data_IF_048432464996
#
_entry.id   IF_048432464996
#
_cell.length_a   1.000
_cell.length_b   1.000
_cell.length_c   1.000
_cell.angle_alpha   90.00
_cell.angle_beta   90.00
_cell.angle_gamma   90.00
#
_symmetry.space_group_name_H-M   'P 1'
#
loop_
_entity.id
_entity.type
_entity.pdbx_description
1 polymer ?
#
# COMPACT_ATOMS: atom_id res chain seq x y z
N UNK A 1 -59.42 -14.67 -6.21
CA UNK A 1 -58.75 -13.81 -6.51
C UNK A 1 -56.84 -14.35 -6.62
N UNK A 2 -56.22 -14.57 -7.74
CA UNK A 2 -54.78 -15.09 -7.48
C UNK A 2 -53.83 -13.87 -7.66
N UNK A 3 -53.10 -13.98 -7.15
CA UNK A 3 -51.85 -12.96 -7.22
C UNK A 3 -50.64 -13.37 -6.18
N UNK A 4 -49.92 -14.53 -6.17
CA UNK A 4 -48.88 -14.19 -5.31
C UNK A 4 -47.38 -13.94 -6.28
N UNK A 5 -47.13 -13.04 -5.34
CA UNK A 5 -45.89 -12.03 -6.33
C UNK A 5 -44.53 -13.12 -6.37
N UNK A 6 -44.24 -13.60 -6.91
CA UNK A 6 -42.77 -14.49 -7.27
C UNK A 6 -41.72 -13.25 -7.32
N UNK A 7 -41.03 -13.53 -6.19
CA UNK A 7 -39.53 -12.28 -6.66
C UNK A 7 -39.08 -12.82 -7.57
N UNK A 8 -38.65 -12.36 -9.01
CA UNK A 8 -37.59 -12.53 -9.97
C UNK A 8 -36.20 -12.86 -9.37
N UNK A 9 -35.89 -13.96 -9.67
CA UNK A 9 -34.23 -14.55 -9.79
C UNK A 9 -33.47 -13.11 -10.47
N UNK A 10 -32.50 -12.66 -10.06
CA UNK A 10 -31.27 -11.61 -10.56
C UNK A 10 -30.84 -12.38 -11.87
N UNK A 11 -31.02 -11.60 -13.04
CA UNK A 11 -30.85 -12.37 -14.19
C UNK A 11 -29.51 -11.74 -14.48
N UNK A 12 -27.81 -12.40 -14.36
CA UNK A 12 -26.57 -11.86 -14.35
C UNK A 12 -26.19 -11.84 -15.84
N UNK A 13 -27.16 -11.76 -16.81
CA UNK A 13 -26.59 -11.90 -18.52
C UNK A 13 -27.15 -9.94 -18.93
N UNK A 14 -27.57 -9.19 -17.67
CA UNK A 14 -28.02 -7.94 -17.58
C UNK A 14 -26.74 -7.14 -17.39
N UNK A 15 -25.56 -7.40 -16.50
CA UNK A 15 -24.31 -6.92 -16.35
C UNK A 15 -23.89 -6.08 -17.39
N UNK A 16 -23.79 -4.70 -17.66
CA UNK A 16 -22.63 -4.51 -18.95
C UNK A 16 -21.08 -4.63 -18.76
N UNK A 17 -20.74 -5.47 -19.96
CA UNK A 17 -19.07 -5.82 -20.33
C UNK A 17 -18.70 -4.44 -19.87
N UNK A 18 -17.93 -4.11 -19.14
CA UNK A 18 -17.05 -2.81 -19.59
C UNK A 18 -15.23 -3.34 -19.47
N UNK A 19 -15.20 -3.91 -21.10
CA UNK A 19 -14.13 -3.96 -21.19
C UNK A 19 -13.12 -2.77 -21.29
N UNK A 20 -12.08 -2.79 -20.22
CA UNK A 20 -11.32 -1.63 -19.95
C UNK A 20 -10.06 -1.99 -20.96
N UNK A 21 -9.89 -0.67 -21.04
CA UNK A 21 -9.25 -0.38 -22.76
C UNK A 21 -7.35 -0.68 -22.17
N UNK A 22 -6.52 -1.59 -23.19
CA UNK A 22 -5.74 -2.19 -23.34
C UNK A 22 -4.79 -1.18 -23.15
N UNK A 23 -3.88 -1.63 -21.92
CA UNK A 23 -2.29 -0.38 -21.96
C UNK A 23 -1.56 -1.00 -22.89
N UNK A 24 -1.27 -0.16 -23.87
CA UNK A 24 0.05 -0.93 -25.02
C UNK A 24 1.43 -1.31 -24.03
N UNK A 25 1.34 -2.66 -24.49
CA UNK A 25 2.75 -2.74 -23.93
C UNK A 25 3.58 -2.57 -25.36
N UNK A 26 4.33 -1.62 -25.40
CA UNK A 26 5.72 -1.93 -25.72
C UNK A 26 6.42 -0.10 -26.44
N UNK A 27 7.46 0.22 -25.70
CA UNK A 27 8.18 1.09 -26.36
C UNK A 27 9.66 1.30 -25.54
N UNK A 28 10.63 0.40 -26.16
CA UNK A 28 12.38 0.59 -25.64
C UNK A 28 12.45 1.83 -25.89
N UNK A 29 12.99 2.16 -25.14
CA UNK A 29 14.04 3.73 -25.84
C UNK A 29 14.34 4.58 -24.33
N UNK A 30 15.87 4.21 -23.80
CA UNK A 30 16.44 5.60 -23.45
C UNK A 30 16.14 6.26 -22.40
N UNK A 31 17.31 5.64 -21.22
CA UNK A 31 17.40 6.19 -19.97
C UNK A 31 17.26 7.91 -20.10
N UNK A 32 16.05 8.82 -19.20
CA UNK A 32 16.02 9.82 -19.11
C UNK A 32 15.24 10.39 -17.96
N UNK A 33 15.90 10.78 -16.91
CA UNK A 33 15.14 11.63 -16.09
C UNK A 33 13.50 12.00 -15.96
N UNK A 34 12.90 11.21 -15.47
CA UNK A 34 11.45 11.38 -15.11
C UNK A 34 11.22 12.11 -14.51
N UNK A 35 10.04 13.41 -15.20
CA UNK A 35 9.48 14.44 -14.19
C UNK A 35 8.20 14.06 -13.51
N UNK A 36 8.61 14.42 -12.24
CA UNK A 36 7.20 14.57 -11.40
C UNK A 36 6.04 15.20 -11.93
N UNK A 37 4.89 14.44 -12.31
CA UNK A 37 3.20 14.70 -12.37
C UNK A 37 2.55 13.77 -12.03
N UNK A 38 1.47 13.11 -10.86
CA UNK A 38 1.14 13.71 -10.47
C UNK A 38 0.84 12.65 -9.36
N UNK A 39 1.23 12.84 -7.48
CA UNK A 39 0.54 11.86 -7.20
C UNK A 39 -0.50 12.17 -6.61
N UNK A 40 -1.23 13.69 -6.26
CA UNK A 40 -2.60 13.48 -6.29
C UNK A 40 -3.30 13.54 -7.23
N UNK A 41 -2.77 12.88 -8.52
CA UNK A 41 -4.03 12.98 -9.40
C UNK A 41 -4.29 11.70 -9.99
N UNK A 42 -3.05 10.68 -9.79
CA UNK A 42 -2.43 9.21 -9.54
C UNK A 42 -4.04 8.46 -8.73
N UNK A 43 -3.99 9.58 -7.10
CA UNK A 43 -4.71 9.37 -5.79
C UNK A 43 -6.07 9.54 -6.49
N UNK A 44 -6.08 10.96 -7.34
CA UNK A 44 -7.95 11.17 -7.87
C UNK A 44 -8.14 9.79 -8.97
N UNK A 45 -7.37 9.35 -9.27
CA UNK A 45 -7.99 7.91 -10.25
C UNK A 45 -7.99 6.68 -9.86
N UNK A 46 -7.53 6.49 -8.82
CA UNK A 46 -7.65 5.06 -7.58
C UNK A 46 -8.91 5.69 -6.68
N UNK A 47 -9.45 7.24 -6.40
CA UNK A 47 -10.06 7.35 -5.81
C UNK A 47 -11.43 7.42 -6.87
N UNK A 48 -11.51 7.68 -8.22
CA UNK A 48 -13.12 7.36 -8.90
C UNK A 48 -12.86 6.10 -9.31
N UNK A 49 -12.09 5.61 -9.65
CA UNK A 49 -12.15 4.24 -10.12
C UNK A 49 -12.71 3.40 -8.65
N UNK A 50 -12.02 3.09 -7.29
CA UNK A 50 -13.02 2.32 -6.46
C UNK A 50 -14.04 2.34 -5.51
N UNK A 51 -14.56 3.75 -6.06
CA UNK A 51 -15.68 4.39 -5.72
C UNK A 51 -17.15 4.30 -6.39
N UNK A 52 -16.24 3.17 -7.61
CA UNK A 52 -17.35 2.41 -8.77
C UNK A 52 -17.63 1.13 -8.57
N UNK A 53 -17.24 0.32 -7.27
CA UNK A 53 -16.90 -0.75 -6.71
C UNK A 53 -18.15 -1.08 -5.66
N UNK A 54 -19.45 -1.36 -6.06
CA UNK A 54 -20.65 -1.00 -5.14
C UNK A 54 -20.06 -1.70 -3.65
N UNK A 55 -19.16 -2.26 -3.53
CA UNK A 55 -18.56 -3.03 -2.11
C UNK A 55 -17.60 -1.98 -1.36
N UNK A 56 -17.42 -1.04 -2.18
CA UNK A 56 -16.63 0.45 -1.37
C UNK A 56 -16.73 1.40 -1.28
N UNK A 57 -18.42 1.41 -1.81
CA UNK A 57 -19.58 2.51 -1.53
C UNK A 57 -19.19 3.66 0.04
N UNK A 58 -18.81 2.98 0.86
CA UNK A 58 -19.37 3.39 2.26
C UNK A 58 -17.60 3.45 3.02
N UNK A 59 -16.74 3.23 1.75
CA UNK A 59 -15.39 2.98 2.57
C UNK A 59 -14.68 4.72 3.18
N UNK A 60 -15.73 5.76 3.14
CA UNK A 60 -15.18 7.08 2.73
C UNK A 60 -14.27 7.42 2.19
N UNK A 61 -13.42 8.57 2.16
CA UNK A 61 -12.52 9.04 1.29
C UNK A 61 -10.90 8.29 1.19
N UNK A 62 -10.46 8.21 0.14
CA UNK A 62 -8.96 7.63 0.07
C UNK A 62 -8.19 8.66 0.26
N UNK A 63 -7.53 7.64 1.79
CA UNK A 63 -6.35 8.45 2.40
C UNK A 63 -5.22 8.15 1.55
N UNK A 64 -4.54 7.18 1.07
CA UNK A 64 -3.46 6.83 0.36
C UNK A 64 -3.35 5.68 -0.57
N UNK A 65 -2.68 5.73 -2.02
CA UNK A 65 -2.13 4.55 -2.34
C UNK A 65 -0.71 4.27 -2.23
N UNK A 66 -0.30 2.99 -1.97
CA UNK A 66 1.05 2.69 -1.44
C UNK A 66 1.34 2.28 -3.12
N UNK A 67 2.93 2.32 -3.24
CA UNK A 67 3.13 2.33 -4.69
C UNK A 67 3.16 0.55 -5.13
N UNK A 68 2.89 0.46 -6.19
CA UNK A 68 2.20 -1.28 -6.36
C UNK A 68 4.11 -2.03 -5.87
N UNK A 69 3.73 -2.97 -5.70
CA UNK A 69 4.59 -4.55 -5.19
C UNK A 69 4.68 -5.74 -6.11
N UNK A 70 5.56 -5.94 -6.73
CA UNK A 70 5.28 -7.09 -7.87
C UNK A 70 5.43 -8.69 -6.27
N UNK A 71 4.22 -9.19 -6.74
CA UNK A 71 3.89 -10.36 -6.02
C UNK A 71 4.42 -11.94 -6.25
N UNK A 72 5.33 -11.39 -7.37
CA UNK A 72 5.78 -13.08 -7.94
C UNK A 72 7.27 -12.58 -8.59
N UNK A 73 7.83 -13.30 -8.94
CA UNK A 73 9.22 -13.74 -9.45
C UNK A 73 9.12 -13.29 -10.67
N UNK A 74 10.37 -12.76 -11.51
CA UNK A 74 10.61 -12.13 -12.74
C UNK A 74 10.84 -13.09 -13.26
N UNK A 75 9.76 -13.46 -14.39
CA UNK A 75 9.87 -14.65 -15.43
C UNK A 75 8.83 -15.55 -14.84
N UNK A 76 7.97 -15.08 -13.46
CA UNK A 76 6.55 -16.54 -13.56
C UNK A 76 5.58 -16.65 -14.40
N UNK A 77 4.45 -17.78 -14.05
CA UNK A 77 3.54 -17.98 -15.02
C UNK A 77 2.62 -16.94 -15.04
N UNK A 78 2.47 -15.75 -14.13
CA UNK A 78 1.63 -14.78 -14.18
C UNK A 78 2.53 -13.69 -13.83
N UNK A 79 1.92 -12.13 -13.94
CA UNK A 79 2.52 -11.27 -13.34
C UNK A 79 1.71 -10.56 -12.24
N UNK A 80 1.76 -10.46 -11.56
CA UNK A 80 1.16 -9.73 -10.23
C UNK A 80 1.83 -8.99 -9.34
N UNK A 81 1.02 -7.37 -9.50
CA UNK A 81 1.30 -6.71 -8.61
C UNK A 81 -0.07 -5.90 -7.58
N UNK A 82 0.83 -6.17 -6.56
CA UNK A 82 -0.12 -5.55 -5.14
C UNK A 82 -0.17 -4.10 -5.18
N UNK A 83 -1.44 -3.49 -4.93
CA UNK A 83 -1.62 -1.79 -4.69
C UNK A 83 -2.45 -1.96 -3.11
N UNK A 84 -1.99 -1.06 -2.01
CA UNK A 84 -2.72 -0.69 -1.20
C UNK A 84 -3.08 0.22 -0.93
N UNK A 85 -4.70 0.27 -0.94
CA UNK A 85 -5.67 1.64 -0.79
C UNK A 85 -5.82 1.85 0.81
N UNK A 86 -5.04 2.66 1.77
CA UNK A 86 -5.59 3.20 2.98
C UNK A 86 -7.06 3.41 2.69
N UNK A 87 -7.91 3.44 3.62
CA UNK A 87 -9.13 4.26 4.50
C UNK A 87 -9.03 4.41 5.52
N UNK A 88 -9.54 5.34 6.37
CA UNK A 88 -10.03 5.23 7.26
C UNK A 88 -10.01 4.37 8.48
N UNK A 89 -10.36 3.40 8.45
CA UNK A 89 -10.59 2.05 9.17
C UNK A 89 -10.84 0.71 8.53
N UNK A 90 -10.50 0.59 6.57
CA UNK A 90 -10.09 -0.20 6.03
C UNK A 90 -9.24 -0.18 4.90
N UNK A 91 -8.40 -1.61 4.62
CA UNK A 91 -7.55 -1.58 3.71
C UNK A 91 -8.13 -2.12 2.26
N UNK A 92 -7.86 -1.40 1.33
CA UNK A 92 -7.87 -2.29 -0.02
C UNK A 92 -6.76 -3.01 -0.57
N UNK A 93 -6.79 -3.88 -0.99
CA UNK A 93 -5.42 -4.76 -2.02
C UNK A 93 -6.08 -5.07 -2.93
N UNK A 94 -5.61 -4.15 -4.15
CA UNK A 94 -5.28 -4.43 -4.96
C UNK A 94 -4.59 -5.17 -5.81
N UNK A 95 -5.20 -6.40 -6.36
CA UNK A 95 -4.14 -7.05 -7.71
C UNK A 95 -4.43 -6.94 -8.70
N UNK A 96 -3.67 -6.35 -8.98
CA UNK A 96 -3.34 -6.29 -11.09
C UNK A 96 -2.85 -7.82 -11.59
N UNK A 97 -3.51 -8.30 -12.37
CA UNK A 97 -2.93 -10.00 -12.48
C UNK A 97 -2.89 -10.08 -14.14
N UNK A 98 -2.10 -10.50 -14.71
CA UNK A 98 -2.04 -11.06 -16.33
C UNK A 98 -1.24 -12.54 -16.16
N UNK A 99 -2.46 -13.39 -16.91
CA UNK A 99 -2.34 -14.79 -16.88
C UNK A 99 -0.74 -14.43 -18.46
N UNK A 100 0.10 -15.39 -18.59
CA UNK A 100 1.20 -15.28 -19.39
C UNK A 100 0.85 -16.57 -20.23
N UNK A 101 0.24 -17.50 -19.73
CA UNK A 101 -0.32 -19.31 -20.46
C UNK A 101 -1.25 -18.52 -21.61
N UNK A 102 -0.67 -19.32 -22.70
CA UNK A 102 -1.54 -19.16 -23.83
C UNK A 102 -2.10 -20.12 -23.91
N UNK A 103 -2.07 -21.28 -23.68
CA UNK A 103 -2.71 -22.70 -23.28
C UNK A 103 -3.95 -22.66 -22.06
N UNK A 104 -4.08 -21.65 -21.85
CA UNK A 104 -5.30 -22.07 -20.63
C UNK A 104 -5.99 -20.11 -20.41
N UNK A 105 -6.80 -20.40 -19.68
CA UNK A 105 -8.01 -19.39 -18.70
C UNK A 105 -8.14 -19.29 -17.71
N UNK A 106 -8.03 -18.67 -16.84
CA UNK A 106 -8.90 -18.98 -15.18
C UNK A 106 -9.66 -18.02 -15.29
N UNK A 107 -10.56 -18.53 -14.76
CA UNK A 107 -11.70 -18.25 -14.18
C UNK A 107 -11.81 -18.13 -12.73
N UNK A 108 -12.76 -17.14 -12.07
CA UNK A 108 -12.66 -17.07 -10.61
C UNK A 108 -11.64 -16.85 -9.77
N UNK A 109 -10.85 -15.60 -10.39
CA UNK A 109 -9.55 -15.36 -10.11
C UNK A 109 -9.68 -14.57 -8.51
N UNK A 110 -9.21 -15.01 -7.84
CA UNK A 110 -9.11 -14.29 -6.27
C UNK A 110 -7.63 -14.66 -5.91
N UNK A 111 -7.31 -13.84 -4.47
CA UNK A 111 -6.29 -13.79 -3.35
C UNK A 111 -6.96 -14.04 -2.41
N UNK A 112 -6.11 -14.87 -1.83
CA UNK A 112 -6.93 -15.16 -0.53
C UNK A 112 -5.15 -14.73 0.74
N UNK A 113 -6.07 -14.29 1.95
CA UNK A 113 -4.71 -14.07 2.91
C UNK A 113 -4.54 -14.40 3.86
N UNK A 114 -4.00 -15.05 4.47
CA UNK A 114 -3.42 -15.58 5.93
C UNK A 114 -3.04 -14.03 6.83
N UNK A 115 -4.17 -13.91 7.75
CA UNK A 115 -4.36 -12.93 8.59
C UNK A 115 -3.38 -13.41 10.07
N UNK A 116 -3.25 -14.97 10.37
CA UNK A 116 -2.30 -15.34 11.24
C UNK A 116 -1.19 -14.29 12.03
N UNK A 117 -0.48 -13.00 11.56
CA UNK A 117 0.45 -12.39 11.59
C UNK A 117 0.21 -10.89 11.21
N UNK A 118 -1.17 -10.96 11.33
CA UNK A 118 -1.46 -9.68 11.29
C UNK A 118 -3.36 -8.88 11.97
N UNK A 119 -3.13 -9.77 13.15
CA UNK A 119 -4.72 -9.89 14.23
C UNK A 119 -4.78 -8.28 14.06
N UNK A 120 -4.39 -7.14 14.01
CA UNK A 120 -5.37 -5.96 13.62
C UNK A 120 -6.28 -5.74 12.10
N UNK A 121 -6.75 -6.89 11.60
CA UNK A 121 -7.06 -7.09 10.40
C UNK A 121 -8.08 -7.69 10.98
N UNK A 122 -9.32 -7.42 9.85
CA UNK A 122 -10.42 -8.75 9.71
C UNK A 122 -10.81 -8.42 8.19
N UNK A 123 -10.69 -9.90 7.43
CA UNK A 123 -11.61 -9.90 6.52
C UNK A 123 -12.80 -9.41 6.08
N UNK A 124 -13.13 -8.06 5.31
CA UNK A 124 -14.43 -8.17 4.75
C UNK A 124 -15.42 -8.74 3.68
N UNK A 125 -14.34 -8.75 3.00
CA UNK A 125 -14.78 -9.70 1.71
C UNK A 125 -13.69 -9.34 0.31
N UNK A 126 -13.18 -10.38 -0.28
CA UNK A 126 -12.87 -10.85 -1.53
C UNK A 126 -13.44 -10.75 -3.00
N UNK A 127 -13.23 -9.88 -3.85
CA UNK A 127 -13.77 -10.07 -5.30
C UNK A 127 -13.39 -10.23 -6.26
N UNK A 128 -13.71 -11.50 -6.94
CA UNK A 128 -12.71 -11.80 -7.48
C UNK A 128 -12.96 -11.32 -9.34
N UNK A 129 -11.92 -11.64 -10.14
CA UNK A 129 -11.77 -11.20 -11.63
C UNK A 129 -12.26 -12.60 -12.05
N UNK A 130 -13.89 -11.96 -12.78
CA UNK A 130 -13.99 -13.47 -13.38
C UNK A 130 -13.53 -14.28 -14.27
N UNK A 131 -12.64 -13.38 -15.09
CA UNK A 131 -11.44 -14.28 -16.09
C UNK A 131 -10.76 -13.45 -16.17
N UNK A 132 -9.46 -14.21 -16.64
CA UNK A 132 -8.34 -14.20 -17.09
C UNK A 132 -7.67 -14.58 -18.16
N UNK A 133 -7.97 -14.03 -19.03
CA UNK A 133 -7.08 -14.63 -20.68
C UNK A 133 -5.77 -14.27 -20.59
N UNK A 134 -5.07 -14.60 -21.42
CA UNK A 134 -3.75 -14.82 -21.69
C UNK A 134 -3.31 -13.26 -22.36
N UNK A 135 -2.60 -12.64 -21.64
CA UNK A 135 -1.88 -11.31 -21.96
C UNK A 135 -2.76 -10.22 -21.52
N UNK A 136 -4.49 -10.35 -20.73
CA UNK A 136 -5.17 -9.34 -20.78
C UNK A 136 -5.12 -9.30 -19.08
N UNK A 137 -4.94 -8.29 -18.93
CA UNK A 137 -4.85 -7.67 -16.88
C UNK A 137 -6.27 -7.34 -16.78
N UNK A 138 -6.57 -8.08 -15.63
CA UNK A 138 -7.72 -8.24 -14.93
C UNK A 138 -7.20 -8.24 -13.24
N UNK A 139 -8.49 -7.49 -12.38
CA UNK A 139 -8.37 -7.39 -11.42
C UNK A 139 -8.99 -8.17 -10.19
N UNK A 140 -8.38 -8.09 -9.08
CA UNK A 140 -8.87 -8.59 -7.80
C UNK A 140 -9.01 -8.05 -6.67
N UNK A 141 -9.69 -7.42 -5.91
CA UNK A 141 -9.39 -7.01 -4.48
C UNK A 141 -10.28 -8.09 -3.17
N UNK A 142 -9.08 -7.57 -2.48
CA UNK A 142 -9.38 -7.98 -1.01
C UNK A 142 -9.69 -7.08 0.18
N UNK A 143 -10.95 -6.64 0.79
CA UNK A 143 -11.05 -5.58 1.91
C UNK A 143 -10.96 -6.14 2.70
N UNK A 144 -10.03 -5.75 3.63
CA UNK A 144 -9.76 -5.84 4.95
C UNK A 144 -10.45 -4.49 5.73
N UNK A 145 -10.89 -4.87 7.23
CA UNK A 145 -10.99 -3.64 8.26
C UNK A 145 -10.44 -4.15 9.36
N UNK A 146 -9.83 -2.53 10.27
CA UNK A 146 -9.30 -2.40 10.85
C UNK A 146 -9.51 -1.64 12.02
N UNK A 147 -9.44 -1.16 13.19
CA UNK A 147 -9.89 -0.02 14.06
C UNK A 147 -9.43 1.25 13.74
N UNK A 148 -10.45 1.97 13.48
CA UNK A 148 -10.34 3.57 13.01
C UNK A 148 -8.89 4.25 14.48
N UNK A 149 -8.20 4.66 13.60
CA UNK A 149 -7.10 5.70 14.44
C UNK A 149 -6.10 5.06 14.64
N UNK A 150 -6.25 3.48 14.65
CA UNK A 150 -5.20 2.56 14.33
C UNK A 150 -4.11 2.44 13.52
N UNK A 151 -2.65 1.90 13.44
CA UNK A 151 -1.72 1.93 12.75
C UNK A 151 -1.24 0.39 12.39
N UNK A 152 -2.25 -1.03 12.41
CA UNK A 152 -2.24 -1.84 12.62
C UNK A 152 -0.91 -2.12 11.42
N UNK A 153 0.50 -2.96 11.89
CA UNK A 153 1.30 -3.60 11.13
C UNK A 153 1.34 -5.18 10.84
N UNK A 154 2.01 -5.95 10.50
CA UNK A 154 1.75 -7.44 10.13
C UNK A 154 2.22 -8.28 8.85
N UNK A 155 2.48 -9.11 8.80
CA UNK A 155 2.75 -10.09 7.61
C UNK A 155 1.50 -10.66 7.30
N UNK A 156 1.18 -10.89 6.18
CA UNK A 156 0.08 -11.33 5.25
C UNK A 156 0.39 -12.52 4.39
N UNK A 157 0.28 -13.54 4.40
CA UNK A 157 0.62 -15.08 3.72
C UNK A 157 -0.55 -14.73 2.63
N UNK A 158 -0.06 -14.44 1.31
CA UNK A 158 -0.92 -14.50 0.39
C UNK A 158 -0.88 -15.43 -0.83
N UNK A 159 -2.30 -15.78 -1.57
CA UNK A 159 -2.20 -17.06 -2.47
C UNK A 159 -3.27 -17.15 -3.64
N UNK A 160 -3.03 -17.15 -4.74
CA UNK A 160 -3.95 -16.62 -5.99
C UNK A 160 -4.94 -18.03 -5.99
N UNK A 161 -5.99 -18.13 -6.03
CA UNK A 161 -7.19 -19.44 -6.59
C UNK A 161 -7.65 -18.72 -7.58
N UNK A 162 -7.75 -20.16 -8.36
CA UNK A 162 -8.82 -20.06 -9.42
C UNK A 162 -9.16 -21.29 -10.22
N UNK A 163 -9.86 -21.06 -11.05
CA UNK A 163 -9.95 -22.64 -11.93
C UNK A 163 -9.62 -22.25 -13.17
N UNK A 164 -8.74 -23.21 -13.76
CA UNK A 164 -7.58 -23.52 -14.97
C UNK A 164 -9.12 -24.17 -15.58
N UNK A 165 -8.63 -23.38 -17.20
CA UNK A 165 -9.74 -24.25 -18.14
C UNK A 165 -8.74 -24.16 -18.98
N UNK A 166 -8.25 -25.38 -19.29
CA UNK A 166 -7.43 -25.84 -20.87
C UNK A 166 -7.95 -25.07 -22.17
N UNK A 167 -7.13 -24.70 -23.08
CA UNK A 167 -7.23 -24.39 -24.57
C UNK A 167 -6.74 -25.53 -25.03
N UNK A 168 -7.38 -25.92 -26.14
CA UNK A 168 -7.02 -26.85 -26.84
C UNK A 168 -6.44 -26.49 -27.94
N UNK A 169 -4.73 -26.61 -28.48
CA UNK A 169 -3.93 -26.32 -29.19
C UNK A 169 -4.27 -26.26 -30.79
N UNK A 170 -4.92 -27.19 -30.74
CA UNK A 170 -4.87 -27.13 -32.09
C UNK A 170 -6.31 -26.71 -33.05
N UNK A 171 -7.04 -26.47 -32.15
CA UNK A 171 -8.62 -26.10 -32.19
C UNK A 171 -8.79 -24.19 -31.80
N UNK A 172 -8.00 -23.82 -30.49
CA UNK A 172 -8.44 -22.51 -29.63
C UNK A 172 -9.23 -22.58 -29.10
N UNK A 173 -10.23 -23.77 -28.67
CA UNK A 173 -11.60 -23.86 -28.31
C UNK A 173 -11.24 -24.32 -26.78
N UNK A 174 -11.75 -23.15 -25.38
CA UNK A 174 -11.57 -23.58 -24.27
C UNK A 174 -12.54 -24.80 -23.82
N UNK A 175 -11.96 -25.52 -22.90
CA UNK A 175 -12.61 -26.32 -21.98
C UNK A 175 -13.56 -26.05 -21.50
N UNK A 176 -15.32 -26.40 -21.27
CA UNK A 176 -15.91 -25.95 -20.91
C UNK A 176 -15.96 -26.44 -19.13
N UNK A 177 -15.73 -27.39 -18.86
CA UNK A 177 -15.15 -27.76 -17.32
C UNK A 177 -13.34 -27.53 -16.97
N UNK A 178 -13.63 -27.28 -16.00
CA UNK A 178 -12.18 -26.98 -15.43
C UNK A 178 -11.85 -27.27 -13.95
N UNK A 179 -10.70 -27.10 -13.48
CA UNK A 179 -10.68 -27.75 -12.14
C UNK A 179 -10.08 -26.35 -11.09
N UNK A 180 -9.78 -26.46 -9.94
CA UNK A 180 -9.71 -25.43 -8.86
C UNK A 180 -7.74 -25.89 -8.81
N UNK A 181 -7.12 -24.77 -8.66
CA UNK A 181 -5.91 -24.81 -8.14
C UNK A 181 -5.53 -23.44 -7.65
N UNK A 182 -4.45 -23.29 -7.22
CA UNK A 182 -3.88 -22.29 -5.91
C UNK A 182 -1.98 -22.05 -6.56
N UNK A 183 -2.19 -20.87 -6.29
CA UNK A 183 -0.40 -20.14 -7.15
C UNK A 183 0.15 -19.69 -5.77
N UNK A 184 1.27 -20.27 -5.28
CA UNK A 184 1.51 -19.16 -3.94
C UNK A 184 2.32 -17.54 -4.23
N UNK A 185 1.93 -16.65 -3.42
CA UNK A 185 2.37 -15.40 -3.91
C UNK A 185 3.57 -14.98 -3.00
N UNK A 186 4.43 -13.87 -2.75
CA UNK A 186 4.88 -13.57 -1.83
C UNK A 186 4.08 -12.63 -0.61
N UNK A 187 4.57 -12.75 0.81
CA UNK A 187 4.01 -12.25 1.45
C UNK A 187 3.74 -10.81 1.49
N UNK A 188 2.28 -10.01 1.95
CA UNK A 188 2.57 -8.78 1.98
C UNK A 188 2.19 -8.50 3.44
N UNK A 189 3.20 -7.16 3.26
CA UNK A 189 3.44 -6.54 4.76
C UNK A 189 3.02 -5.13 4.53
N UNK A 190 1.90 -4.97 5.77
CA UNK A 190 1.67 -3.80 6.47
C UNK A 190 2.66 -2.59 7.09
N UNK A 191 3.00 -1.97 7.20
CA UNK A 191 4.43 -0.83 8.09
C UNK A 191 2.97 0.06 8.53
N UNK A 192 3.85 1.02 9.59
CA UNK A 192 3.13 2.30 9.99
C UNK A 192 3.16 2.95 8.84
N UNK A 193 4.14 3.35 8.20
CA UNK A 193 4.30 4.00 7.11
C UNK A 193 3.22 4.51 6.38
N UNK A 194 2.60 2.93 5.99
CA UNK A 194 1.47 2.90 5.23
C UNK A 194 0.10 3.99 5.49
N UNK A 195 -0.08 3.84 6.92
CA UNK A 195 -0.67 5.05 7.30
C UNK A 195 -0.69 6.60 7.49
N UNK A 196 1.14 6.65 6.92
CA UNK A 196 1.32 8.03 7.01
C UNK A 196 1.52 8.82 5.57
N UNK A 197 1.24 10.15 5.65
CA UNK A 197 1.83 11.03 4.66
C UNK A 197 2.56 12.07 4.83
N UNK A 198 3.23 12.77 4.48
CA UNK A 198 4.16 13.59 4.28
C UNK A 198 3.58 15.02 3.83
N UNK A 199 3.87 16.26 4.88
CA UNK A 199 3.17 17.38 4.89
C UNK A 199 4.05 18.34 5.20
N UNK A 200 4.13 19.48 4.36
CA UNK A 200 4.89 20.32 4.90
C UNK A 200 4.16 21.52 5.52
N UNK A 201 4.97 22.05 6.60
CA UNK A 201 4.58 22.86 7.41
C UNK A 201 5.05 24.22 7.40
N UNK A 202 4.58 25.57 7.40
CA UNK A 202 5.50 26.72 7.44
C UNK A 202 6.22 26.90 8.59
N UNK A 203 5.68 26.37 9.33
CA UNK A 203 6.02 26.55 10.98
C UNK A 203 5.46 25.56 11.86
N UNK A 204 7.07 24.84 12.15
CA UNK A 204 6.49 23.45 13.05
C UNK A 204 6.97 23.33 14.27
N UNK A 205 7.22 24.76 15.11
CA UNK A 205 7.04 25.18 16.01
C UNK A 205 6.09 25.29 16.60
N UNK A 206 5.20 25.89 16.13
CA UNK A 206 3.67 26.06 16.41
C UNK A 206 3.04 25.03 16.82
N UNK A 207 2.99 23.91 15.91
CA UNK A 207 2.23 22.91 15.49
C UNK A 207 2.76 21.68 17.13
N UNK A 208 4.31 21.49 17.05
CA UNK A 208 4.97 21.04 18.37
C UNK A 208 4.78 21.13 19.72
N UNK A 209 4.77 23.12 19.80
CA UNK A 209 3.82 23.36 21.29
C UNK A 209 2.69 23.14 21.38
N UNK A 210 1.79 23.06 20.17
CA UNK A 210 0.06 22.97 20.13
C UNK A 210 0.22 21.58 20.47
N UNK A 211 1.15 20.58 20.42
CA UNK A 211 0.74 19.15 20.53
C UNK A 211 0.64 18.76 21.85
N UNK A 212 -0.35 17.58 22.51
CA UNK A 212 -0.64 17.09 23.64
C UNK A 212 0.73 16.62 24.17
N UNK A 213 1.90 17.12 25.64
CA UNK A 213 3.05 16.34 25.41
C UNK A 213 2.84 15.33 26.60
N UNK A 214 2.02 14.50 26.55
CA UNK A 214 1.22 13.41 27.70
C UNK A 214 2.21 12.08 26.08
N UNK A 215 1.38 12.54 24.71
CA UNK A 215 1.76 11.78 23.66
C UNK A 215 3.23 12.15 23.07
N UNK A 216 3.93 12.66 23.90
CA UNK A 216 5.49 12.26 23.54
C UNK A 216 6.56 11.28 24.15
N UNK A 217 6.47 10.58 22.75
CA UNK A 217 7.71 9.24 23.18
C UNK A 217 8.97 9.56 22.80
N UNK A 218 10.30 8.88 22.99
CA UNK A 218 11.44 9.87 23.24
C UNK A 218 12.52 8.48 23.07
N UNK A 219 12.32 8.07 22.31
CA UNK A 219 14.20 6.72 22.37
C UNK A 219 15.27 7.09 21.51
N UNK A 220 16.45 6.19 21.53
CA UNK A 220 17.53 6.34 21.09
C UNK A 220 17.83 4.85 20.24
N UNK A 221 18.24 5.22 18.76
CA UNK A 221 18.35 3.92 17.80
C UNK A 221 20.22 4.43 17.88
N UNK A 222 20.53 3.19 16.77
CA UNK A 222 21.66 2.85 16.47
C UNK A 222 21.05 2.78 14.55
N UNK A 223 21.29 4.01 13.95
CA UNK A 223 21.70 3.36 12.22
C UNK A 223 22.25 2.34 11.83
N UNK A 224 23.40 2.32 12.16
CA UNK A 224 24.91 1.92 12.23
C UNK A 224 26.00 2.99 11.43
N UNK A 225 26.72 2.37 10.34
CA UNK A 225 27.57 3.43 9.69
C UNK A 225 26.76 3.47 8.06
N UNK A 226 27.21 4.55 8.39
CA UNK A 226 26.86 5.76 7.34
C UNK A 226 28.09 6.40 6.72
N UNK A 227 28.12 6.98 5.53
CA UNK A 227 29.26 7.41 4.40
C UNK A 227 29.09 8.97 4.79
N UNK A 228 27.97 9.82 5.16
CA UNK A 228 27.55 11.33 6.20
C UNK A 228 26.97 11.02 7.14
N UNK A 229 26.91 12.15 7.51
CA UNK A 229 25.38 12.69 8.58
C UNK A 229 24.17 13.14 7.66
N UNK A 230 24.51 13.62 6.13
CA UNK A 230 23.67 13.69 5.26
C UNK A 230 22.77 12.37 4.63
N UNK A 231 23.53 11.69 4.47
CA UNK A 231 23.21 10.24 4.22
C UNK A 231 22.33 9.72 4.87
N UNK A 232 22.26 9.99 6.46
CA UNK A 232 21.58 9.61 7.89
C UNK A 232 20.45 10.15 7.73
N UNK A 233 20.08 11.35 7.42
CA UNK A 233 19.18 12.56 7.45
C UNK A 233 18.57 11.46 6.57
N UNK A 234 18.87 11.29 5.27
CA UNK A 234 18.42 11.35 4.14
C UNK A 234 17.51 10.03 4.15
N UNK A 235 18.24 9.00 4.61
CA UNK A 235 18.08 7.49 5.03
C UNK A 235 17.05 7.54 6.01
N UNK A 236 16.70 8.46 7.24
CA UNK A 236 15.59 8.59 8.08
C UNK A 236 14.83 9.40 8.13
N UNK A 237 14.96 9.98 6.79
CA UNK A 237 12.91 10.81 6.15
C UNK A 237 12.55 9.67 5.03
N UNK A 238 13.14 9.31 4.82
CA UNK A 238 12.67 8.05 4.03
C UNK A 238 12.37 7.27 4.53
N UNK A 239 12.63 6.42 5.54
CA UNK A 239 12.17 5.28 6.10
C UNK A 239 11.36 5.61 6.85
N UNK A 240 11.27 7.01 7.63
CA UNK A 240 9.46 7.69 8.48
C UNK A 240 8.50 8.11 7.57
N UNK A 241 8.89 8.40 6.21
CA UNK A 241 7.94 8.50 5.17
C UNK A 241 7.46 10.19 5.54
N UNK A 242 7.90 11.25 5.99
CA UNK A 242 7.70 12.54 6.92
C UNK A 242 8.15 13.60 5.64
N UNK A 243 7.40 14.62 6.14
CA UNK A 243 8.34 16.24 5.18
C UNK A 243 9.05 16.41 6.02
N UNK A 244 10.35 16.82 5.72
CA UNK A 244 11.36 17.70 6.43
C UNK A 244 10.60 18.92 6.60
N UNK A 245 11.10 19.50 7.29
CA UNK A 245 10.67 21.30 7.87
C UNK A 245 11.74 22.12 7.65
N UNK A 246 11.36 23.34 7.37
CA UNK A 246 12.35 24.73 7.89
C UNK A 246 13.79 24.64 7.51
N UNK A 247 14.12 23.38 6.54
CA UNK A 247 15.48 23.05 5.88
C UNK A 247 16.26 22.29 6.75
N UNK A 248 16.22 21.63 7.16
CA UNK A 248 16.24 20.91 8.20
C UNK A 248 17.11 19.44 7.81
N UNK A 249 16.54 19.07 6.34
CA UNK A 249 17.13 18.33 5.60
C UNK A 249 18.60 18.36 5.35
N UNK A 250 18.70 20.18 5.48
CA UNK A 250 19.92 20.01 4.71
C UNK A 250 21.10 20.24 6.15
N UNK A 251 22.16 19.25 6.07
CA UNK A 251 23.17 18.90 7.14
C UNK A 251 24.38 19.70 6.60
N UNK A 252 24.77 20.81 7.71
CA UNK A 252 26.10 21.79 7.47
C UNK A 252 27.52 20.78 7.47
N UNK A 253 28.09 21.04 6.30
CA UNK A 253 29.65 20.47 5.87
C UNK A 253 30.07 20.77 7.30
N UNK A 254 30.83 19.17 7.41
CA UNK A 254 31.74 19.01 8.32
C UNK A 254 31.22 18.75 10.20
N UNK A 255 29.42 18.64 9.93
CA UNK A 255 28.55 18.47 11.47
C UNK A 255 28.91 17.37 12.06
N UNK A 256 28.94 17.17 13.08
CA UNK A 256 28.84 15.86 13.89
C UNK A 256 27.61 15.52 14.51
N UNK A 257 26.31 16.44 14.57
CA UNK A 257 25.40 16.58 15.05
C UNK A 257 24.28 17.12 14.44
N UNK A 258 23.08 17.12 13.87
CA UNK A 258 22.13 17.65 13.49
C UNK A 258 20.71 17.30 13.98
N UNK A 259 20.12 18.55 13.63
CA UNK A 259 18.32 18.17 14.19
C UNK A 259 17.57 18.25 12.98
N UNK A 260 16.49 16.94 12.93
CA UNK A 260 16.05 16.87 11.73
C UNK A 260 14.49 17.47 12.07
N UNK A 261 13.40 18.27 11.87
CA UNK A 261 12.14 18.50 11.92
C UNK A 261 11.32 17.52 11.18
N UNK A 262 10.26 16.58 11.19
CA UNK A 262 9.77 16.19 10.57
C UNK A 262 8.30 15.99 10.78
N UNK A 263 7.20 16.59 9.43
CA UNK A 263 5.76 16.72 9.39
C UNK A 263 4.97 15.68 8.71
N UNK A 264 4.01 14.90 9.14
CA UNK A 264 3.00 14.37 8.51
C UNK A 264 1.80 13.92 8.97
N UNK A 265 0.85 13.43 8.54
CA UNK A 265 -0.38 13.22 8.85
C UNK A 265 -0.72 11.76 8.43
N UNK A 266 -1.19 11.12 9.60
CA UNK A 266 -1.65 9.55 9.94
C UNK A 266 -2.95 10.10 9.34
N UNK A 267 -3.44 8.77 9.31
CA UNK A 267 -5.12 8.20 8.94
C UNK A 267 -5.83 8.86 9.88
N UNK A 268 -6.92 9.47 9.54
CA UNK A 268 -7.51 10.15 9.97
C UNK A 268 -7.33 11.60 10.38
N UNK A 269 -6.16 11.83 9.14
CA UNK A 269 -5.82 13.71 9.13
C UNK A 269 -5.18 13.94 10.66
N UNK A 270 -4.76 13.06 11.24
CA UNK A 270 -4.53 13.30 13.12
C UNK A 270 -3.02 13.82 12.62
N UNK A 271 -2.55 14.44 13.43
CA UNK A 271 -0.60 14.97 13.09
C UNK A 271 0.19 13.84 14.06
N UNK A 272 1.41 13.47 13.67
CA UNK A 272 2.07 12.95 13.08
C UNK A 272 3.71 13.71 13.35
N UNK A 273 4.59 14.30 14.31
CA UNK A 273 5.36 14.90 14.34
C UNK A 273 6.54 14.08 14.98
N UNK A 274 7.90 14.64 14.43
CA UNK A 274 9.15 13.86 14.65
C UNK A 274 10.16 14.74 14.78
N UNK A 275 10.81 14.98 15.80
CA UNK A 275 12.14 15.68 16.29
C UNK A 275 13.14 14.12 16.25
N UNK A 276 13.97 14.35 15.49
CA UNK A 276 15.40 13.67 14.95
C UNK A 276 16.36 14.32 15.44
N UNK A 277 17.14 13.99 16.32
CA UNK A 277 18.91 14.11 16.67
C UNK A 277 19.58 13.28 16.39
N UNK A 278 20.81 13.73 15.35
CA UNK A 278 21.57 12.37 15.39
C UNK A 278 22.78 12.93 15.32
N UNK A 279 23.48 12.31 15.56
CA UNK A 279 25.02 12.19 16.05
C UNK A 279 25.92 11.28 15.19
N UNK A 280 27.45 11.62 14.56
CA UNK A 280 27.94 10.49 14.23
C UNK A 280 29.36 10.58 14.83
N UNK A 281 29.61 9.22 15.26
CA UNK A 281 30.92 9.40 15.66
C UNK A 281 32.46 9.53 14.63
N UNK A 282 33.49 9.05 15.25
CA UNK A 282 34.61 8.79 14.46
C UNK A 282 34.80 7.96 13.02
N UNK A 283 33.77 6.84 13.98
CA UNK A 283 33.93 5.75 13.09
C UNK A 283 32.87 5.42 11.73
N UNK A 284 32.06 6.58 11.96
CA UNK A 284 31.25 7.21 11.33
C UNK A 284 29.71 5.99 11.78
N UNK A 285 29.57 5.75 12.70
CA UNK A 285 28.78 5.19 13.11
C UNK A 285 27.66 6.35 13.92
N UNK A 286 26.19 5.79 13.57
CA UNK A 286 25.64 7.12 13.39
C UNK A 286 24.32 6.54 14.24
N UNK A 287 24.15 7.03 15.49
CA UNK A 287 23.30 7.41 16.54
C UNK A 287 21.91 8.48 16.47
N UNK A 288 20.64 8.01 16.42
CA UNK A 288 19.80 9.20 16.72
C UNK A 288 18.84 9.57 17.86
N UNK A 289 18.53 10.43 18.59
CA UNK A 289 17.56 10.33 19.19
C UNK A 289 15.99 10.60 18.51
N UNK A 290 14.78 9.68 18.20
CA UNK A 290 14.36 10.47 17.84
C UNK A 290 13.18 10.89 18.73
N UNK A 291 11.89 11.89 18.87
CA UNK A 291 11.61 12.37 19.79
C UNK A 291 10.13 12.45 18.67
N UNK A 292 8.84 11.50 18.85
CA UNK A 292 7.60 11.92 18.42
C UNK A 292 6.24 12.59 19.45
N UNK A 293 5.39 13.65 18.73
CA UNK A 293 4.30 13.74 19.30
C UNK A 293 3.50 13.76 17.95
N UNK A 294 2.19 13.08 18.70
CA UNK A 294 1.10 12.54 17.82
C UNK A 294 -0.14 13.05 18.44
N UNK A 295 -1.22 12.86 17.66
CA UNK A 295 -2.41 13.20 18.10
C UNK A 295 -3.17 12.18 19.08
N UNK A 296 -2.51 10.76 19.19
CA UNK A 296 -2.63 10.08 20.35
C UNK A 296 -1.65 9.24 20.56
N UNK A 297 -1.41 8.45 21.94
CA UNK A 297 0.18 8.10 21.92
C UNK A 297 0.20 6.90 21.01
N UNK A 298 -0.66 6.05 20.93
CA UNK A 298 -0.91 5.21 19.83
C UNK A 298 -0.30 4.94 18.02
N UNK A 299 -0.34 6.09 17.96
CA UNK A 299 0.69 6.73 16.73
C UNK A 299 2.00 7.15 17.05
N UNK A 300 2.69 7.73 18.22
CA UNK A 300 3.50 8.23 18.41
C UNK A 300 4.23 6.76 18.53
N UNK A 301 3.87 5.45 19.39
CA UNK A 301 4.26 4.41 19.19
C UNK A 301 4.92 3.30 17.89
N UNK A 302 3.33 3.99 17.42
CA UNK A 302 3.91 3.06 15.88
C UNK A 302 4.71 3.73 15.01
N UNK A 303 4.79 5.01 15.10
CA UNK A 303 6.26 5.83 14.44
C UNK A 303 7.65 5.10 14.91
N UNK A 304 7.42 4.76 16.43
CA UNK A 304 9.00 3.99 16.95
C UNK A 304 8.92 3.10 16.80
N UNK A 305 7.71 1.88 16.06
CA UNK A 305 8.41 0.85 15.77
C UNK A 305 8.71 0.76 14.16
N UNK A 306 8.26 2.27 13.14
CA UNK A 306 8.82 1.82 12.22
C UNK A 306 10.54 1.95 12.05
N UNK A 307 11.47 2.75 13.01
CA UNK A 307 12.59 2.89 13.12
C UNK A 307 13.31 1.68 13.70
N UNK A 308 12.44 1.08 14.46
CA UNK A 308 12.96 -0.46 15.16
C UNK A 308 12.80 -1.60 14.39
N UNK A 309 11.84 -2.01 13.46
CA UNK A 309 11.90 -2.84 12.07
C UNK A 309 12.82 -2.60 11.25
N UNK A 310 12.89 -1.58 10.98
CA UNK A 310 13.96 -1.13 9.61
C UNK A 310 15.06 -1.33 9.70
#
# INVERSE_FOLDING_TARGET
>A
GNGAAAEAAFDVSTVPEKELVPVDAAGKGEAGLAPSLNDLSLKSDFEETLTTIPEFANLGPLFKSCEPVEMVEKEAEYTIACIKHVFASHVVFQFNMTNTIEEQILEDVSVSLDLAEAEGYEEVCTIPATKLPYGVVAQTYVLLQYAEGAMPFGRMVSNLRFIVKEIDPSTGECEEEGYEDEYPLEDIYMSPTDFLHAVKVSNFRNDWEGMDPETEMADEYGIGCRDSLQDAVEAVIETLGLAPCEGTEAVPPNARSHVCLLNGRAVGNAKALARVNFGIDRNMEVAIKLTVRASTPDISEAMHAIVAEG
#
